data_IF_329740326083
#
_entry.id   IF_329740326083
#
_cell.length_a   1.000
_cell.length_b   1.000
_cell.length_c   1.000
_cell.angle_alpha   90.00
_cell.angle_beta   90.00
_cell.angle_gamma   90.00
#
_symmetry.space_group_name_H-M   'P 1'
#
loop_
_entity.id
_entity.type
_entity.pdbx_description
1 polymer ?
#
# COMPACT_ATOMS: atom_id res chain seq x y z
N UNK A 1 19.00 24.77 6.40
CA UNK A 1 19.52 22.82 7.37
C UNK A 1 18.46 22.47 7.56
N UNK A 2 16.91 22.91 7.78
CA UNK A 2 15.94 22.18 8.19
C UNK A 2 16.01 21.22 7.03
N UNK A 3 16.02 21.50 5.86
CA UNK A 3 15.29 20.60 4.52
C UNK A 3 16.59 19.30 4.63
N UNK A 4 17.96 19.59 4.94
CA UNK A 4 18.54 18.50 5.08
C UNK A 4 18.43 17.45 5.88
N UNK A 5 18.38 17.67 7.21
CA UNK A 5 17.44 17.28 8.24
C UNK A 5 16.44 16.32 7.68
N UNK A 6 15.26 16.88 7.28
CA UNK A 6 14.07 16.03 6.83
C UNK A 6 14.38 14.61 5.97
N UNK A 7 15.72 15.04 4.90
CA UNK A 7 15.61 14.36 3.91
C UNK A 7 16.29 12.96 4.77
N UNK A 8 17.06 13.11 5.66
CA UNK A 8 18.05 12.17 6.26
C UNK A 8 16.68 11.62 7.13
N UNK A 9 15.82 11.96 7.95
CA UNK A 9 14.83 11.11 8.46
C UNK A 9 13.81 10.36 7.76
N UNK A 10 13.38 10.91 5.96
CA UNK A 10 12.29 10.36 5.18
C UNK A 10 13.12 9.20 4.79
N UNK A 11 14.81 9.13 4.40
CA UNK A 11 15.38 8.33 3.78
C UNK A 11 15.80 7.39 4.82
N UNK A 12 16.09 7.60 5.92
CA UNK A 12 15.92 6.41 6.81
C UNK A 12 14.90 5.62 7.05
N UNK A 13 13.67 6.43 7.36
CA UNK A 13 12.37 5.38 7.15
C UNK A 13 12.01 4.67 6.17
N UNK A 14 12.41 4.62 5.20
CA UNK A 14 12.74 4.20 3.63
C UNK A 14 13.55 3.33 3.72
N UNK A 15 14.36 3.42 3.80
CA UNK A 15 15.42 2.41 4.35
C UNK A 15 14.98 1.16 5.51
N UNK A 16 14.19 1.46 6.41
CA UNK A 16 14.05 0.44 7.55
C UNK A 16 12.77 -0.01 6.77
N UNK A 17 11.86 0.41 6.34
CA UNK A 17 10.63 -0.27 5.21
C UNK A 17 11.59 -1.44 4.87
N UNK A 18 12.14 -0.85 3.54
CA UNK A 18 13.22 -1.76 2.94
C UNK A 18 13.46 -3.34 3.53
N UNK A 19 14.22 -2.93 4.73
CA UNK A 19 14.99 -3.69 5.67
C UNK A 19 13.89 -4.68 6.15
N UNK A 20 12.79 -4.28 6.97
CA UNK A 20 11.46 -5.59 7.04
C UNK A 20 11.26 -6.47 5.64
N UNK A 21 10.97 -5.94 4.83
CA UNK A 21 10.62 -6.59 3.76
C UNK A 21 11.86 -7.54 3.71
N UNK A 22 13.31 -7.20 3.31
CA UNK A 22 13.99 -7.96 3.33
C UNK A 22 14.41 -9.20 4.48
N UNK A 23 13.69 -9.66 5.42
CA UNK A 23 13.15 -10.10 6.55
C UNK A 23 12.58 -11.74 5.64
N UNK A 24 11.56 -10.99 5.09
CA UNK A 24 10.65 -11.92 4.65
C UNK A 24 10.83 -12.82 3.66
N UNK A 25 10.24 -14.01 3.06
CA UNK A 25 11.30 -14.83 2.03
C UNK A 25 9.79 -14.25 0.64
N UNK A 26 10.58 -13.88 0.33
CA UNK A 26 10.79 -13.99 -1.34
C UNK A 26 10.31 -14.84 -2.47
N UNK A 27 8.88 -15.33 -1.78
CA UNK A 27 8.25 -17.01 -2.55
C UNK A 27 7.77 -15.96 -3.84
N UNK A 28 7.54 -16.41 -4.96
CA UNK A 28 6.60 -16.70 -5.96
C UNK A 28 5.25 -15.76 -5.73
N UNK A 29 4.22 -16.19 -4.15
CA UNK A 29 3.35 -15.59 -3.83
C UNK A 29 3.76 -14.14 -2.66
N UNK A 30 4.61 -14.17 -2.30
CA UNK A 30 4.43 -12.92 -1.37
C UNK A 30 5.22 -11.79 -2.46
N UNK A 31 5.84 -12.20 -3.43
CA UNK A 31 6.27 -11.20 -4.50
C UNK A 31 5.02 -10.67 -5.45
N UNK A 32 4.12 -11.86 -5.79
CA UNK A 32 2.80 -11.63 -6.42
C UNK A 32 2.34 -10.26 -5.41
N UNK A 33 1.73 -11.04 -3.85
CA UNK A 33 1.00 -9.61 -3.36
C UNK A 33 1.59 -8.41 -2.91
N UNK A 34 3.05 -8.71 -3.29
CA UNK A 34 3.43 -7.52 -2.68
C UNK A 34 3.75 -6.19 -4.04
N UNK A 35 4.28 -7.05 -5.22
CA UNK A 35 3.62 -6.46 -6.70
C UNK A 35 2.39 -6.06 -6.29
N UNK A 36 1.38 -6.37 -6.32
CA UNK A 36 0.15 -5.86 -6.63
C UNK A 36 -0.37 -4.74 -5.88
N UNK A 37 -0.06 -4.83 -4.10
CA UNK A 37 -0.38 -3.94 -3.34
C UNK A 37 1.02 -2.42 -3.57
N UNK A 38 2.07 -2.78 -4.09
CA UNK A 38 3.11 -1.38 -4.70
C UNK A 38 2.28 -1.02 -5.88
N UNK A 39 1.61 -1.92 -6.73
CA UNK A 39 0.60 -1.09 -8.19
C UNK A 39 -0.51 -0.43 -7.16
N UNK A 40 -1.02 -0.97 -6.64
CA UNK A 40 -2.46 0.07 -6.06
C UNK A 40 -1.72 1.24 -5.19
N UNK A 41 -0.93 1.38 -4.35
CA UNK A 41 -0.65 2.13 -3.47
C UNK A 41 0.19 3.38 -4.20
N UNK A 42 0.67 3.08 -5.26
CA UNK A 42 1.27 3.72 -6.15
C UNK A 42 0.07 4.19 -7.14
N UNK A 43 -0.79 3.52 -8.06
CA UNK A 43 -1.41 3.65 -8.72
C UNK A 43 -2.55 4.44 -8.39
N UNK A 44 -2.78 4.50 -7.31
CA UNK A 44 -3.64 5.58 -6.70
C UNK A 44 -3.22 7.00 -6.16
N UNK A 45 -1.86 6.88 -6.43
CA UNK A 45 -1.15 8.37 -6.40
C UNK A 45 -0.74 9.20 -7.76
N UNK A 46 -0.95 8.23 -8.47
CA UNK A 46 -0.75 8.60 -10.07
C UNK A 46 -2.35 9.16 -10.54
N UNK A 47 -3.28 8.13 -10.51
CA UNK A 47 -4.98 8.40 -10.45
C UNK A 47 -5.93 8.86 -9.63
N UNK A 48 -5.54 10.35 -9.29
CA UNK A 48 -6.37 10.44 -8.13
C UNK A 48 -8.02 10.57 -8.53
N UNK A 49 -8.21 10.94 -9.60
CA UNK A 49 -9.40 11.00 -10.38
C UNK A 49 -10.23 9.40 -10.25
N UNK A 50 -9.26 8.34 -10.16
CA UNK A 50 -10.20 7.33 -9.78
C UNK A 50 -10.80 6.72 -8.57
N UNK A 51 -9.86 7.42 -7.51
CA UNK A 51 -10.53 7.48 -6.26
C UNK A 51 -11.52 8.57 -5.64
N UNK A 52 -11.78 9.31 -6.71
CA UNK A 52 -12.55 9.99 -6.45
C UNK A 52 -14.32 9.50 -7.25
N UNK A 53 -13.92 9.05 -8.56
CA UNK A 53 -14.51 8.34 -9.00
C UNK A 53 -15.43 6.81 -8.37
N UNK A 54 -14.24 6.28 -7.50
CA UNK A 54 -14.81 4.87 -6.68
C UNK A 54 -16.07 5.71 -5.46
N UNK A 55 -15.86 6.81 -4.80
CA UNK A 55 -16.38 7.46 -3.98
C UNK A 55 -17.86 8.07 -4.32
N UNK A 56 -18.32 8.37 -6.20
CA UNK A 56 -19.03 8.69 -6.78
C UNK A 56 -20.37 7.54 -6.86
N UNK A 57 -19.71 6.76 -7.36
CA UNK A 57 -20.73 5.42 -7.87
C UNK A 57 -20.86 4.44 -6.79
N UNK A 58 -20.35 4.89 -5.23
CA UNK A 58 -20.43 3.96 -4.44
C UNK A 58 -21.92 4.66 -3.47
N UNK A 59 -22.33 6.09 -3.11
CA UNK A 59 -23.14 6.32 -2.80
C UNK A 59 -23.56 6.46 -1.10
N UNK A 60 -22.98 7.50 -0.50
CA UNK A 60 -23.57 7.49 0.88
C UNK A 60 -22.24 7.26 1.88
N UNK A 61 -22.42 7.47 2.88
CA UNK A 61 -21.19 7.28 4.00
C UNK A 61 -20.44 6.90 3.85
N UNK A 62 -20.64 5.25 3.29
CA UNK A 62 -19.23 4.48 2.74
C UNK A 62 -18.60 4.86 1.58
N UNK A 63 -19.10 6.04 0.40
CA UNK A 63 -18.16 5.99 -0.61
C UNK A 63 -17.58 6.53 -0.11
N UNK A 64 -17.86 8.29 1.12
CA UNK A 64 -16.86 8.63 1.68
C UNK A 64 -15.30 8.27 1.99
N UNK A 65 -15.97 7.30 2.94
CA UNK A 65 -15.06 6.55 3.86
C UNK A 65 -13.79 5.74 2.75
N UNK A 66 -14.55 5.28 1.49
CA UNK A 66 -13.50 4.55 0.62
C UNK A 66 -13.30 5.50 0.20
N UNK A 67 -13.23 6.67 -0.19
CA UNK A 67 -12.44 7.78 -1.08
C UNK A 67 -11.44 8.01 -0.10
N UNK A 68 -11.84 7.92 1.47
CA UNK A 68 -10.66 8.61 2.38
C UNK A 68 -9.75 7.82 2.23
N UNK A 69 -10.20 6.37 2.86
CA UNK A 69 -9.09 5.24 2.48
C UNK A 69 -7.73 4.84 1.16
N UNK A 70 -8.96 4.91 0.06
CA UNK A 70 -8.38 5.33 -1.33
C UNK A 70 -7.53 6.89 -1.27
N UNK A 71 -7.83 7.39 -0.72
CA UNK A 71 -6.84 9.11 -0.88
C UNK A 71 -5.49 8.64 -0.65
N UNK A 72 -4.89 7.75 0.22
CA UNK A 72 -4.17 7.35 1.28
C UNK A 72 -3.29 6.25 0.37
N UNK A 73 -1.92 6.57 -0.03
CA UNK A 73 -1.21 5.36 -0.83
C UNK A 73 -0.87 4.31 0.59
N UNK A 74 -0.83 4.89 1.23
CA UNK A 74 -0.16 3.67 2.14
C UNK A 74 -1.32 2.77 3.35
N UNK A 75 -2.58 3.68 2.65
CA UNK A 75 -3.53 2.39 3.54
C UNK A 75 -4.30 1.63 2.51
N UNK A 76 -4.33 1.91 1.14
CA UNK A 76 -4.65 1.40 0.10
C UNK A 76 -3.48 0.44 -0.22
N UNK A 77 -2.42 0.55 -0.29
CA UNK A 77 -0.86 -0.90 -0.51
C UNK A 77 -1.27 -1.69 0.57
N UNK A 78 -1.53 -1.02 1.71
CA UNK A 78 -1.72 -1.82 3.17
C UNK A 78 -2.82 -2.70 3.25
N UNK A 79 -4.26 -2.24 3.32
CA UNK A 79 -5.03 -3.01 3.29
C UNK A 79 -5.13 -4.05 1.71
N UNK A 80 -4.25 -3.48 0.80
CA UNK A 80 -3.92 -4.73 -0.64
C UNK A 80 -3.24 -6.00 0.12
N UNK A 81 -2.25 -5.48 0.80
CA UNK A 81 -1.57 -6.93 1.20
C UNK A 81 -2.45 -7.75 2.35
N UNK A 82 -3.12 -7.09 3.01
CA UNK A 82 -3.67 -7.68 4.10
C UNK A 82 -4.75 -8.30 3.65
N UNK A 83 -5.56 -7.86 2.55
CA UNK A 83 -6.75 -8.82 1.54
C UNK A 83 -6.21 -9.68 0.71
N UNK A 84 -4.70 -9.79 -0.10
CA UNK A 84 -4.70 -10.57 -0.76
C UNK A 84 -3.63 -11.92 -0.17
N UNK A 85 -3.26 -11.18 1.26
CA UNK A 85 -2.15 -12.24 2.18
C UNK A 85 -3.03 -13.17 2.53
N UNK A 86 -4.87 -12.83 3.57
CA UNK A 86 -6.01 -13.39 3.70
C UNK A 86 -6.34 -14.25 3.01
N UNK A 87 -6.86 -13.63 1.48
CA UNK A 87 -7.40 -14.94 0.16
C UNK A 87 -6.37 -16.09 -0.06
N UNK A 88 -5.03 -15.61 -0.21
CA UNK A 88 -4.03 -16.63 -0.61
C UNK A 88 -4.05 -17.14 0.53
N UNK A 89 -4.55 -17.35 1.74
CA UNK A 89 -3.65 -18.28 2.60
C UNK A 89 -2.96 -18.13 3.92
N UNK A 90 -1.84 -18.87 4.35
CA UNK A 90 -0.17 -18.56 4.51
C UNK A 90 0.35 -20.06 3.99
N UNK A 91 1.62 -20.11 3.46
CA UNK A 91 1.88 -21.65 2.76
C UNK A 91 2.93 -21.13 3.92
N UNK A 92 3.09 -22.10 4.85
CA UNK A 92 4.12 -22.57 5.66
C UNK A 92 5.19 -23.18 4.90
N UNK A 93 6.26 -22.03 4.81
CA UNK A 93 7.49 -22.73 4.24
C UNK A 93 8.43 -23.61 4.84
N UNK A 94 8.16 -24.68 4.35
CA UNK A 94 8.69 -26.16 4.30
C UNK A 94 10.42 -25.07 4.22
#
# INVERSE_FOLDING_TARGET
VLGGATIVMFGTVAIAGIKILATVNMNRRNMLILAVSFGMGIGVLLVPQFAASLGGNIGGTFGKLVQSIFSSAITTGGLTVLLLSAIMGEKEAD
#
